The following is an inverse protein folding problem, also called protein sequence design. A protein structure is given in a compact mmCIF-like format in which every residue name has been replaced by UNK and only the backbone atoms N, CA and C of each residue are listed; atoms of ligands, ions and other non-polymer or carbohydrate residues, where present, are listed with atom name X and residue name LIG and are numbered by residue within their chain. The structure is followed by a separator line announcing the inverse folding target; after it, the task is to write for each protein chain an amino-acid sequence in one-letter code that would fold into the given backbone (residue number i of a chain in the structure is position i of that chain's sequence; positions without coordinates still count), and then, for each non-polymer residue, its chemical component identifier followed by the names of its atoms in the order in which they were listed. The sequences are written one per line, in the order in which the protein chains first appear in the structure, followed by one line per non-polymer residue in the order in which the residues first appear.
data_IF_323608225706
#
_entry.id   IF_323608225706
#
_cell.length_a   1.000
_cell.length_b   1.000
_cell.length_c   1.000
_cell.angle_alpha   90.00
_cell.angle_beta   90.00
_cell.angle_gamma   90.00
#
_symmetry.space_group_name_H-M   'P 1'
#
loop_
_entity.id
_entity.type
_entity.pdbx_description
1 polymer ?
#
# COMPACT_ATOMS: atom_id res chain seq x y z
N UNK A 1 -10.17 -18.83 22.62
CA UNK A 1 -8.67 -18.44 23.21
C UNK A 1 -8.30 -17.26 21.80
N UNK A 2 -7.96 -15.78 22.16
CA UNK A 2 -7.76 -14.84 21.21
C UNK A 2 -6.39 -14.29 21.21
N UNK A 3 -5.93 -13.37 20.87
CA UNK A 3 -4.78 -12.84 20.77
C UNK A 3 -4.06 -11.73 22.62
N UNK A 4 -5.67 -11.47 22.84
CA UNK A 4 -6.11 -10.77 23.92
C UNK A 4 -5.74 -11.61 24.80
N UNK A 5 -6.14 -12.97 25.47
CA UNK A 5 -5.88 -13.77 25.86
C UNK A 5 -4.55 -14.29 26.54
N UNK A 6 -3.83 -13.99 25.81
CA UNK A 6 -2.40 -14.44 26.02
C UNK A 6 -1.40 -13.72 26.71
N UNK A 7 -1.82 -12.16 27.14
CA UNK A 7 -1.16 -11.39 28.18
C UNK A 7 -0.20 -10.19 27.13
N UNK A 8 -0.21 -10.52 26.02
CA UNK A 8 0.56 -10.55 25.37
C UNK A 8 0.65 -8.01 24.69
N UNK A 9 -0.83 -8.20 25.06
CA UNK A 9 -1.30 -6.44 25.43
C UNK A 9 -1.16 -5.81 26.88
N UNK A 10 -0.94 -6.71 28.08
CA UNK A 10 -0.80 -6.07 29.38
C UNK A 10 -0.07 -4.87 29.86
N UNK A 11 0.34 -4.28 28.61
CA UNK A 11 1.85 -3.46 28.99
C UNK A 11 1.57 -2.17 27.95
N UNK A 12 0.11 -2.18 26.94
CA UNK A 12 -0.17 -1.20 26.08
C UNK A 12 0.76 -1.47 24.98
N UNK A 13 2.02 -2.18 25.33
CA UNK A 13 3.10 -2.08 24.18
C UNK A 13 2.72 -2.19 22.53
N UNK A 14 1.52 -1.69 22.21
CA UNK A 14 0.91 -2.19 20.66
C UNK A 14 0.51 -0.12 20.19
N UNK A 15 0.79 -0.18 18.60
CA UNK A 15 -0.01 0.33 17.94
C UNK A 15 -1.34 0.73 17.69
N UNK A 16 -2.23 0.96 17.63
CA UNK A 16 -3.63 1.50 17.21
C UNK A 16 -3.70 1.99 15.88
N UNK A 17 -3.73 1.36 14.73
CA UNK A 17 -3.81 1.89 13.42
C UNK A 17 -5.18 1.78 12.97
N UNK A 18 -5.75 2.78 12.82
CA UNK A 18 -7.54 3.59 12.31
C UNK A 18 -7.31 3.51 10.93
N UNK A 19 -8.06 2.68 10.18
CA UNK A 19 -8.44 3.09 8.14
C UNK A 19 -9.49 3.45 7.75
N UNK A 20 -9.71 4.72 7.70
CA UNK A 20 -11.00 5.04 7.59
C UNK A 20 -11.12 5.43 6.08
N UNK A 21 -12.53 4.87 5.50
CA UNK A 21 -12.41 5.15 3.59
C UNK A 21 -13.98 5.98 3.73
N UNK A 22 -13.92 7.17 3.42
CA UNK A 22 -15.37 7.80 2.65
C UNK A 22 -15.49 7.77 1.46
N UNK A 23 -16.53 7.79 0.81
CA UNK A 23 -16.51 7.55 -0.21
C UNK A 23 -18.08 8.99 -0.89
N UNK A 24 -17.37 9.89 -1.86
CA UNK A 24 -18.54 10.20 -2.11
C UNK A 24 -19.26 9.85 -3.27
N UNK A 25 -18.56 9.49 -4.13
CA UNK A 25 -19.20 8.73 -5.64
C UNK A 25 -18.63 7.51 -5.82
N UNK A 26 -19.26 6.56 -6.63
CA UNK A 26 -18.86 5.33 -6.96
C UNK A 26 -17.22 5.31 -7.26
N UNK A 27 -16.35 6.37 -7.71
CA UNK A 27 -14.93 6.15 -8.03
C UNK A 27 -14.09 7.27 -7.41
N UNK A 28 -15.12 8.00 -5.93
CA UNK A 28 -14.38 8.92 -5.45
C UNK A 28 -14.17 8.99 -3.92
N UNK A 29 -13.12 8.15 -3.78
CA UNK A 29 -12.35 7.40 -2.66
C UNK A 29 -11.72 8.25 -1.77
N UNK A 30 -11.86 8.81 -0.33
CA UNK A 30 -10.95 9.34 0.66
C UNK A 30 -10.16 8.40 1.19
N UNK A 31 -9.31 7.95 1.74
CA UNK A 31 -8.81 7.18 2.56
C UNK A 31 -7.90 8.11 3.87
N UNK A 32 -8.18 7.82 5.11
CA UNK A 32 -7.56 8.27 6.02
C UNK A 32 -6.42 7.35 7.01
N UNK A 33 -5.70 7.65 7.17
CA UNK A 33 -4.80 6.31 8.12
C UNK A 33 -4.44 7.49 9.61
N UNK A 34 -5.00 6.99 10.51
CA UNK A 34 -4.81 7.30 12.02
C UNK A 34 -4.05 6.51 12.96
N UNK A 35 -2.68 6.74 13.08
CA UNK A 35 -1.99 6.03 13.90
C UNK A 35 -1.14 6.28 15.66
N UNK A 36 -2.00 5.38 16.60
CA UNK A 36 -1.37 5.85 17.85
C UNK A 36 -1.26 5.18 18.76
N UNK A 37 0.31 5.27 19.03
CA UNK A 37 1.29 4.66 19.91
C UNK A 37 0.33 4.58 21.27
N UNK A 38 -0.15 3.44 21.87
CA UNK A 38 -0.58 2.98 23.07
C UNK A 38 0.11 2.99 24.23
N UNK A 39 1.71 2.22 23.87
CA UNK A 39 2.67 2.23 24.87
C UNK A 39 2.96 3.78 25.73
N UNK A 40 3.66 3.40 26.86
CA UNK A 40 4.05 4.34 27.41
C UNK A 40 5.25 5.15 27.12
N UNK A 41 6.06 4.90 25.97
CA UNK A 41 7.41 4.94 25.70
C UNK A 41 7.58 5.38 24.07
N UNK A 42 8.03 6.42 23.45
CA UNK A 42 8.00 6.79 22.03
C UNK A 42 8.77 5.59 21.22
N UNK A 43 8.25 5.45 19.82
CA UNK A 43 8.51 4.23 19.59
C UNK A 43 7.93 4.35 18.03
N UNK A 44 9.22 3.79 16.89
CA UNK A 44 8.84 4.38 15.25
C UNK A 44 8.26 3.56 15.39
N UNK A 45 7.30 4.03 14.63
CA UNK A 45 6.39 3.38 12.93
C UNK A 45 6.38 3.52 11.50
N UNK A 46 6.91 3.13 10.63
CA UNK A 46 6.38 3.28 9.27
C UNK A 46 5.38 2.61 8.62
N UNK A 47 4.67 3.62 7.96
CA UNK A 47 3.37 3.56 7.09
C UNK A 47 3.79 3.56 5.71
N UNK A 48 3.60 2.29 5.16
CA UNK A 48 2.82 2.08 3.81
C UNK A 48 1.88 1.74 2.81
N UNK A 49 1.39 2.49 2.79
CA UNK A 49 0.00 2.64 2.09
C UNK A 49 0.31 2.67 0.69
N UNK A 50 -0.45 0.99 0.18
CA UNK A 50 -0.24 0.85 -0.79
C UNK A 50 -1.00 0.73 -1.98
N UNK A 51 -1.05 1.04 -3.51
CA UNK A 51 -2.06 0.72 -4.49
C UNK A 51 -1.41 -0.02 -4.98
N UNK A 52 -2.30 -1.12 -5.71
CA UNK A 52 -1.64 -2.16 -6.88
C UNK A 52 -2.71 -2.40 -7.81
N UNK A 53 -2.52 -3.08 -8.67
CA UNK A 53 -3.23 -4.12 -9.90
C UNK A 53 -2.95 -5.11 -9.60
N UNK A 54 -3.74 -5.46 -9.69
CA UNK A 54 -3.71 -7.49 -9.65
C UNK A 54 -3.04 -7.88 -10.92
N UNK A 55 -2.12 -8.62 -11.00
CA UNK A 55 -1.37 -9.18 -11.76
C UNK A 55 -1.95 -10.09 -12.30
N UNK A 56 -2.52 -9.33 -13.87
CA UNK A 56 -3.14 -11.14 -14.81
C UNK A 56 -2.15 -11.17 -15.67
N UNK A 57 -1.74 -10.50 -15.86
CA UNK A 57 -0.65 -10.55 -17.38
C UNK A 57 0.44 -11.22 -17.75
N UNK A 58 1.08 -11.50 -16.35
CA UNK A 58 2.46 -12.50 -15.87
C UNK A 58 1.85 -14.21 -16.55
N UNK A 59 0.28 -13.98 -15.38
CA UNK A 59 -0.44 -15.31 -15.45
C UNK A 59 -1.14 -15.53 -17.15
N UNK A 60 -0.65 -14.79 -18.12
CA UNK A 60 -1.42 -15.21 -19.49
C UNK A 60 -2.66 -15.19 -19.51
N UNK A 61 -3.43 -14.51 -18.18
CA UNK A 61 -5.00 -13.90 -18.53
C UNK A 61 -5.60 -12.92 -19.13
N UNK A 62 -4.61 -11.72 -18.85
CA UNK A 62 -4.82 -11.27 -19.92
C UNK A 62 -3.68 -9.75 -20.37
N UNK A 63 -2.91 -9.95 -21.30
CA UNK A 63 -2.04 -9.70 -21.55
C UNK A 63 -1.24 -7.58 -21.53
N UNK A 64 -2.90 -6.78 -21.50
CA UNK A 64 -3.05 -6.03 -20.80
C UNK A 64 -2.22 -5.36 -19.91
N UNK A 65 -0.72 -4.85 -19.41
CA UNK A 65 -0.54 -4.04 -18.29
C UNK A 65 -1.00 -2.79 -18.13
N UNK A 66 -1.64 -2.71 -16.59
CA UNK A 66 -2.01 -1.14 -16.24
C UNK A 66 -0.44 -0.86 -15.90
N UNK A 67 -1.11 0.72 -15.59
CA UNK A 67 0.57 1.44 -15.27
C UNK A 67 0.50 2.51 -13.90
N UNK A 68 0.95 2.64 -13.35
CA UNK A 68 1.41 3.49 -11.83
C UNK A 68 2.56 4.59 -12.19
N UNK A 69 2.09 6.12 -12.62
CA UNK A 69 3.00 6.78 -12.90
C UNK A 69 3.38 8.08 -12.00
N UNK A 70 4.25 8.86 -11.67
CA UNK A 70 3.81 10.03 -11.20
C UNK A 70 3.91 11.05 -12.54
N UNK A 71 2.67 11.88 -12.02
CA UNK A 71 2.46 12.72 -13.10
C UNK A 71 2.92 13.95 -12.97
N UNK A 72 3.28 14.93 -13.79
CA UNK A 72 3.76 16.36 -13.54
C UNK A 72 3.11 17.06 -12.42
N UNK A 73 1.68 17.32 -12.21
CA UNK A 73 0.94 17.86 -11.29
C UNK A 73 0.99 16.95 -9.56
N UNK A 74 2.03 16.19 -9.35
CA UNK A 74 2.84 15.53 -8.19
C UNK A 74 2.06 14.54 -7.85
N UNK A 75 0.57 14.10 -8.30
CA UNK A 75 -0.42 12.98 -8.22
C UNK A 75 0.19 11.71 -8.59
N UNK A 76 -0.16 10.80 -7.88
CA UNK A 76 -0.08 9.22 -8.83
C UNK A 76 -0.86 9.06 -10.10
N UNK A 77 -0.74 8.90 -11.30
CA UNK A 77 -1.83 8.40 -12.43
C UNK A 77 -1.58 7.15 -12.47
N UNK A 78 -2.65 6.44 -12.34
CA UNK A 78 -3.12 5.33 -12.51
C UNK A 78 -3.90 4.63 -13.71
N UNK A 79 -3.32 3.94 -14.38
CA UNK A 79 -4.07 3.76 -15.55
C UNK A 79 -4.44 2.07 -16.10
N UNK A 80 -5.20 1.77 -15.97
CA UNK A 80 -5.68 0.23 -16.52
C UNK A 80 -7.14 0.09 -17.32
N UNK A 81 -5.87 -0.76 -18.55
CA UNK A 81 -6.75 -0.77 -19.46
C UNK A 81 -8.71 -1.18 -19.60
N UNK A 82 -9.04 -1.85 -18.24
CA UNK A 82 -10.46 -1.54 -18.44
C UNK A 82 -11.33 -0.72 -17.22
N UNK A 83 -10.71 -0.11 -16.37
CA UNK A 83 -11.16 0.72 -15.45
C UNK A 83 -10.64 2.09 -15.69
N UNK A 84 -10.07 2.30 -17.01
CA UNK A 84 -9.56 3.61 -17.55
C UNK A 84 -8.77 4.28 -16.38
N UNK A 85 -8.93 5.99 -16.12
CA UNK A 85 -7.80 6.45 -15.67
C UNK A 85 -8.28 7.29 -14.37
N UNK A 86 -7.22 7.26 -13.28
CA UNK A 86 -8.00 7.46 -12.01
C UNK A 86 -6.64 7.90 -11.27
N UNK A 87 -6.75 8.79 -10.61
CA UNK A 87 -5.22 9.66 -9.82
C UNK A 87 -5.91 9.16 -8.34
N UNK A 88 -4.64 9.15 -7.56
CA UNK A 88 -4.45 9.40 -6.01
C UNK A 88 -3.25 10.55 -6.02
N UNK A 89 -4.33 11.09 -5.20
CA UNK A 89 -3.64 12.51 -4.65
C UNK A 89 -3.22 11.78 -3.17
N UNK A 90 -2.22 12.71 -2.88
CA UNK A 90 -1.61 12.57 -1.10
C UNK A 90 -1.53 13.91 -0.37
N UNK A 91 -1.46 13.51 1.49
CA UNK A 91 -1.35 14.74 1.67
C UNK A 91 -0.18 14.47 1.84
N UNK A 92 0.72 16.25 2.12
CA UNK A 92 1.82 16.23 2.07
C UNK A 92 2.76 15.86 1.35
N UNK A 93 4.14 15.54 1.23
CA UNK A 93 4.86 15.10 0.43
C UNK A 93 5.69 13.85 1.11
N UNK A 94 5.48 12.40 0.89
CA UNK A 94 5.49 11.37 1.26
C UNK A 94 6.85 10.61 0.66
N UNK A 95 7.43 10.26 0.88
CA UNK A 95 8.39 9.01 0.25
C UNK A 95 7.61 8.33 -0.51
N UNK A 96 7.61 8.33 -2.35
CA UNK A 96 6.97 7.33 -3.13
C UNK A 96 8.15 5.95 -3.52
N UNK A 97 7.56 4.94 -3.69
CA UNK A 97 8.51 3.75 -3.63
C UNK A 97 7.70 2.94 -4.94
N UNK A 98 8.26 2.67 -5.76
CA UNK A 98 7.49 1.75 -6.92
C UNK A 98 8.13 0.69 -7.17
N UNK A 99 7.64 -0.66 -7.50
CA UNK A 99 8.10 -1.95 -7.53
C UNK A 99 7.08 -2.56 -8.60
N UNK A 100 7.51 -3.67 -9.28
CA UNK A 100 6.38 -4.32 -9.96
C UNK A 100 6.13 -6.10 -9.67
N UNK A 101 6.75 -5.91 -7.77
CA UNK A 101 6.15 -6.64 -6.91
C UNK A 101 6.87 -8.01 -7.81
N UNK A 102 7.76 -8.04 -8.12
CA UNK A 102 9.03 -8.82 -8.45
C UNK A 102 9.74 -9.39 -7.31
N UNK A 103 9.96 -10.77 -7.30
CA UNK A 103 10.81 -11.19 -6.83
C UNK A 103 12.03 -11.41 -6.92
N UNK A 104 12.70 -10.36 -5.80
CA UNK A 104 14.51 -10.55 -6.25
C UNK A 104 15.11 -11.91 -6.62
N UNK A 105 15.16 -12.42 -7.52
CA UNK A 105 15.52 -14.07 -7.23
C UNK A 105 16.88 -14.19 -7.50
N UNK A 106 17.88 -12.94 -8.13
CA UNK A 106 19.51 -13.15 -7.61
C UNK A 106 19.67 -13.00 -6.54
N UNK A 107 19.13 -11.67 -5.81
CA UNK A 107 19.44 -11.73 -4.17
C UNK A 107 18.91 -12.96 -3.53
N UNK A 108 18.05 -13.16 -3.47
CA UNK A 108 17.21 -14.56 -2.98
C UNK A 108 17.78 -15.91 -3.05
N UNK A 109 17.95 -16.22 -4.50
CA UNK A 109 18.59 -17.57 -5.28
C UNK A 109 19.38 -18.11 -5.41
N UNK A 110 20.23 -16.51 -5.90
CA UNK A 110 21.47 -16.65 -6.56
C UNK A 110 21.42 -17.07 -8.13
N UNK A 111 20.16 -17.01 -8.39
CA UNK A 111 19.71 -17.13 -10.32
C UNK A 111 20.74 -15.74 -10.94
N UNK A 112 20.63 -16.05 -12.02
CA UNK A 112 21.09 -15.00 -12.89
C UNK A 112 20.00 -14.28 -13.61
N UNK A 113 20.38 -13.14 -13.37
CA UNK A 113 19.06 -12.27 -14.09
C UNK A 113 18.18 -13.17 -15.61
N UNK A 114 17.38 -12.77 -15.61
CA UNK A 114 16.17 -13.63 -16.57
C UNK A 114 16.31 -12.34 -17.87
#
# INVERSE_FOLDING_TARGET
YELIDTGIFDDDRYFDVFIEYAKLEAEDILVRVRAYNRGPESAGLHLLPQIWFRNTWDWGRDERKPEIALDPESALRLHHPALGEMYLHRDGSPQLLFCDNRTNAPLLFGSKDA
#
